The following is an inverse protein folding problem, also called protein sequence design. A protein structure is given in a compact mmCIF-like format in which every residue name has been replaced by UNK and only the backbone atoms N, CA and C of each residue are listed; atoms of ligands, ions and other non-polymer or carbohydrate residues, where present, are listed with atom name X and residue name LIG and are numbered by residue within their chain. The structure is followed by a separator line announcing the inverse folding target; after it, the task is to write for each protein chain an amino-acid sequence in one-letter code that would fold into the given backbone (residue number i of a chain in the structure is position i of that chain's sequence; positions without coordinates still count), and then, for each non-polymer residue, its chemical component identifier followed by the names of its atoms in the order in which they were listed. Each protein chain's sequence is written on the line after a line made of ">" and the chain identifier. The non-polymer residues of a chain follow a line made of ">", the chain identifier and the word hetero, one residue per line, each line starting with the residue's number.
data_IF_323441341201
#
_entry.id   IF_323441341201
#
_cell.length_a   1.000
_cell.length_b   1.000
_cell.length_c   1.000
_cell.angle_alpha   90.00
_cell.angle_beta   90.00
_cell.angle_gamma   90.00
#
_symmetry.space_group_name_H-M   'P 1'
#
loop_
_entity.id
_entity.type
_entity.pdbx_description
1 polymer ?
#
# COMPACT_ATOMS: atom_id res chain seq x y z
N UNK A 1 -34.96 -19.99 -9.22
CA UNK A 1 -34.38 -19.65 -8.32
C UNK A 1 -32.82 -19.60 -8.78
N UNK A 2 -32.84 -17.93 -8.77
CA UNK A 2 -31.26 -17.55 -9.13
C UNK A 2 -30.20 -18.13 -8.05
N UNK A 3 -29.26 -19.12 -8.77
CA UNK A 3 -27.95 -19.53 -8.21
C UNK A 3 -27.29 -18.25 -7.60
N UNK A 4 -26.66 -17.88 -6.17
CA UNK A 4 -26.14 -17.24 -5.89
C UNK A 4 -24.26 -16.96 -6.09
N UNK A 5 -24.13 -17.93 -7.09
CA UNK A 5 -23.01 -18.15 -7.32
C UNK A 5 -22.75 -17.40 -9.15
N UNK A 6 -23.55 -16.73 -10.08
CA UNK A 6 -23.26 -15.95 -10.54
C UNK A 6 -22.82 -14.71 -10.17
N UNK A 7 -21.80 -14.45 -9.54
CA UNK A 7 -20.92 -13.32 -8.98
C UNK A 7 -20.25 -13.35 -10.51
N UNK A 8 -20.32 -11.86 -11.61
CA UNK A 8 -18.99 -11.92 -11.75
C UNK A 8 -18.29 -11.40 -11.26
N UNK A 9 -17.34 -12.02 -11.76
CA UNK A 9 -15.58 -11.56 -11.01
C UNK A 9 -14.98 -10.12 -11.54
N UNK A 10 -15.15 -9.31 -10.56
CA UNK A 10 -15.04 -7.99 -10.47
C UNK A 10 -13.43 -7.75 -11.56
N UNK A 11 -13.12 -6.71 -11.72
CA UNK A 11 -12.15 -6.53 -12.54
C UNK A 11 -10.72 -7.02 -11.75
N UNK A 12 -10.33 -8.24 -12.53
CA UNK A 12 -8.82 -8.52 -11.46
C UNK A 12 -7.62 -7.60 -11.91
N UNK A 13 -8.19 -6.50 -10.67
CA UNK A 13 -6.77 -5.78 -9.94
C UNK A 13 -5.72 -6.53 -9.96
N UNK A 14 -4.63 -6.16 -10.92
CA UNK A 14 -3.23 -6.69 -10.41
C UNK A 14 -2.70 -6.22 -8.56
N UNK A 15 -2.76 -7.37 -8.39
CA UNK A 15 -2.27 -6.58 -6.70
C UNK A 15 -1.28 -6.44 -6.00
N UNK A 16 -0.04 -6.65 -7.07
CA UNK A 16 1.22 -5.80 -7.26
C UNK A 16 1.07 -4.54 -7.17
N UNK A 17 0.29 -4.48 -8.58
CA UNK A 17 -0.05 -3.16 -8.75
C UNK A 17 -0.69 -1.97 -7.75
N UNK A 18 -1.90 -2.76 -7.22
CA UNK A 18 -2.33 -1.95 -6.25
C UNK A 18 -1.22 -1.50 -4.79
N UNK A 19 -0.67 -2.64 -4.72
CA UNK A 19 1.14 -2.50 -3.61
C UNK A 19 1.46 -1.28 -4.20
N UNK A 20 2.30 -1.42 -5.22
CA UNK A 20 2.82 -0.40 -5.83
C UNK A 20 2.82 1.26 -5.91
N UNK A 21 1.58 1.40 -6.13
CA UNK A 21 0.40 2.69 -5.71
C UNK A 21 0.55 3.12 -4.34
N UNK A 22 0.00 2.05 -3.34
CA UNK A 22 0.31 2.49 -1.98
C UNK A 22 1.15 2.65 -1.44
N UNK A 23 2.63 1.83 -2.09
CA UNK A 23 3.93 2.24 -1.70
C UNK A 23 3.97 3.57 -1.62
N UNK A 24 4.16 3.49 -3.34
CA UNK A 24 4.39 5.13 -3.96
C UNK A 24 4.09 6.19 -3.48
N UNK A 25 2.58 6.10 -3.19
CA UNK A 25 2.15 6.94 -2.11
C UNK A 25 2.03 7.58 -1.23
N UNK A 26 2.16 6.53 -0.12
CA UNK A 26 2.80 6.42 1.09
C UNK A 26 4.66 6.92 1.07
N UNK A 27 5.23 6.56 0.09
CA UNK A 27 6.77 6.86 0.69
C UNK A 27 6.66 8.54 0.07
N UNK A 28 5.86 8.87 -1.25
CA UNK A 28 5.58 10.26 -1.52
C UNK A 28 5.31 11.12 -0.84
N UNK A 29 4.55 10.95 -0.20
CA UNK A 29 3.60 11.35 0.72
C UNK A 29 4.61 12.03 2.50
N UNK A 30 5.33 10.98 2.61
CA UNK A 30 6.17 10.82 3.78
C UNK A 30 7.37 11.69 3.50
N UNK A 31 8.10 11.57 2.69
CA UNK A 31 9.33 12.47 2.08
C UNK A 31 8.88 13.99 1.87
N UNK A 32 7.66 14.48 1.41
CA UNK A 32 7.37 15.78 1.28
C UNK A 32 6.89 16.28 2.68
N UNK A 33 6.53 15.64 3.52
CA UNK A 33 6.09 15.97 5.33
C UNK A 33 7.69 16.23 5.89
N UNK A 34 8.67 15.47 5.40
CA UNK A 34 10.01 15.18 5.56
C UNK A 34 11.06 16.59 5.29
N UNK A 35 10.93 16.72 3.94
CA UNK A 35 11.95 18.01 3.12
C UNK A 35 10.64 19.33 3.52
N UNK A 36 9.60 19.23 3.31
CA UNK A 36 8.74 20.31 3.19
C UNK A 36 8.43 20.91 2.29
N UNK A 37 7.42 21.06 1.40
CA UNK A 37 7.13 21.46 0.40
C UNK A 37 7.58 22.68 -0.26
N UNK A 38 9.08 23.63 0.75
CA UNK A 38 9.27 24.57 -0.50
C UNK A 38 10.73 23.70 -0.90
N UNK A 39 11.00 23.00 -0.08
CA UNK A 39 12.55 22.08 -0.74
C UNK A 39 12.34 20.63 -1.62
N UNK A 40 11.03 20.70 -2.63
CA UNK A 40 11.23 19.73 -2.93
C UNK A 40 11.70 19.46 -4.47
N UNK A 41 12.61 20.14 -4.60
CA UNK A 41 13.79 20.11 -5.56
C UNK A 41 15.32 19.83 -5.10
N UNK A 42 15.44 20.02 -3.67
CA UNK A 42 16.51 19.95 -3.02
C UNK A 42 17.16 18.79 -3.01
N UNK A 43 18.63 18.33 -2.67
CA UNK A 43 19.45 16.98 -2.81
C UNK A 43 18.62 16.19 -1.52
N UNK A 44 18.52 16.91 -0.35
CA UNK A 44 17.63 16.32 0.59
C UNK A 44 16.51 15.87 0.33
N UNK A 45 15.86 16.03 -0.55
CA UNK A 45 14.33 15.66 -0.88
C UNK A 45 14.31 14.30 -1.02
N UNK A 46 15.14 14.00 -1.94
CA UNK A 46 15.54 12.65 -2.45
C UNK A 46 16.25 11.77 -1.62
N UNK A 47 17.23 12.17 -0.81
CA UNK A 47 17.58 11.33 0.41
C UNK A 47 16.33 10.99 1.14
N UNK A 48 15.17 11.83 1.61
CA UNK A 48 14.54 11.47 2.36
C UNK A 48 13.45 10.33 1.91
N UNK A 49 13.19 10.40 0.03
CA UNK A 49 12.80 9.64 -0.61
C UNK A 49 13.26 8.58 -0.72
N UNK A 50 14.37 8.17 -0.92
CA UNK A 50 15.25 7.03 -0.38
C UNK A 50 14.40 6.17 0.69
N UNK A 51 14.96 6.95 1.67
CA UNK A 51 14.81 6.51 3.31
C UNK A 51 13.16 6.54 3.32
N UNK A 52 12.50 7.33 3.20
CA UNK A 52 10.93 7.04 3.06
C UNK A 52 10.32 6.02 2.29
N UNK A 53 11.29 5.12 1.23
CA UNK A 53 10.77 4.29 0.09
C UNK A 53 10.91 2.72 1.04
N UNK A 54 12.12 2.64 1.60
CA UNK A 54 12.44 1.39 2.73
C UNK A 54 11.35 1.69 3.89
N UNK A 55 11.53 2.59 4.41
CA UNK A 55 10.88 2.72 6.27
C UNK A 55 8.86 2.59 5.97
N UNK A 56 8.62 2.89 4.92
CA UNK A 56 7.01 3.19 4.37
C UNK A 56 6.46 2.00 3.85
N UNK A 57 7.85 1.53 3.18
CA UNK A 57 7.91 0.40 2.12
C UNK A 57 7.48 -0.79 3.20
N UNK A 58 8.33 -1.19 3.98
CA UNK A 58 8.24 -2.01 4.91
C UNK A 58 7.32 -2.36 5.93
N UNK A 59 6.74 -0.84 6.54
CA UNK A 59 6.19 -0.62 7.36
C UNK A 59 4.71 -1.29 6.94
N UNK A 60 4.35 -1.14 5.42
CA UNK A 60 3.33 -1.40 4.49
C UNK A 60 3.09 -2.57 4.51
N UNK A 61 4.44 -3.44 4.21
CA UNK A 61 4.21 -5.21 3.91
C UNK A 61 3.98 -5.42 5.32
N UNK A 62 4.40 -5.03 6.15
CA UNK A 62 4.21 -5.72 7.90
C UNK A 62 2.91 -5.28 8.34
N UNK A 63 2.24 -3.63 8.19
CA UNK A 63 0.94 -3.29 8.03
C UNK A 63 -0.02 -4.43 7.84
N UNK A 64 0.27 -4.89 6.23
CA UNK A 64 -1.01 -6.00 5.21
C UNK A 64 -0.85 -7.53 5.63
N UNK A 65 0.58 -7.69 6.05
CA UNK A 65 0.63 -9.39 6.69
C UNK A 65 0.19 -9.21 8.36
N UNK A 66 -0.15 -8.05 8.45
CA UNK A 66 -0.88 -8.40 10.22
C UNK A 66 -2.16 -8.12 10.07
N UNK A 67 -3.12 -7.59 9.33
CA UNK A 67 -4.24 -7.30 8.68
C UNK A 67 -4.56 -9.32 8.50
N UNK A 68 -3.57 -9.58 7.26
CA UNK A 68 -3.93 -10.33 7.07
C UNK A 68 -3.82 -12.08 7.72
N UNK A 69 -3.11 -11.84 9.00
CA UNK A 69 -3.10 -12.63 10.10
C UNK A 69 -4.01 -12.57 10.87
N UNK A 70 -4.72 -11.59 11.40
CA UNK A 70 -5.65 -11.45 12.20
C UNK A 70 -7.05 -12.10 11.35
N UNK A 71 -7.08 -11.40 10.64
CA UNK A 71 -8.55 -11.62 9.51
C UNK A 71 -8.26 -13.53 9.56
N UNK A 72 -7.25 -14.44 9.35
CA UNK A 72 -7.07 -15.58 9.14
C UNK A 72 -7.26 -16.34 10.62
N UNK A 73 -6.97 -15.77 11.77
CA UNK A 73 -7.25 -15.89 12.88
C UNK A 73 -8.71 -15.88 13.41
N UNK A 74 -9.21 -15.43 12.89
CA UNK A 74 -11.10 -15.18 13.31
C UNK A 74 -11.54 -16.04 11.67
N UNK A 75 -10.93 -16.88 10.98
CA UNK A 75 -11.61 -17.41 9.69
C UNK A 75 -11.97 -16.46 8.72
N UNK A 76 -11.55 -15.43 8.67
CA UNK A 76 -11.54 -14.18 7.64
C UNK A 76 -10.91 -14.16 6.48
N UNK A 77 -11.02 -13.77 4.87
CA UNK A 77 -9.93 -13.66 4.10
C UNK A 77 -9.87 -11.94 4.09
N UNK A 78 -8.88 -11.61 3.78
CA UNK A 78 -8.38 -10.18 3.61
C UNK A 78 -7.72 -10.22 2.22
N UNK A 79 -8.16 -9.75 1.09
CA UNK A 79 -8.01 -9.42 -0.41
C UNK A 79 -7.53 -7.52 -0.24
N UNK A 80 -6.05 -7.22 -0.56
CA UNK A 80 -5.62 -6.16 -0.56
C UNK A 80 -6.28 -5.41 -1.60
N UNK A 81 -6.67 -4.13 -1.30
CA UNK A 81 -7.31 -3.08 -2.20
C UNK A 81 -6.90 -1.71 -2.35
N UNK A 82 -6.28 -1.31 -3.26
CA UNK A 82 -6.02 0.31 -2.94
C UNK A 82 -5.41 1.33 -4.38
#
# INVERSE_FOLDING_TARGET
>A
MQSFTDVPAGPQHDDIVEIAKAWAGTTIAYAIVQTGVANLLSPEFIEQLLVASIVCGVGFVVHEVAHRQVARHFGASAHFAA
#
